data_IF_040832632108
#
_entry.id   IF_040832632108
#
_cell.length_a   1.000
_cell.length_b   1.000
_cell.length_c   1.000
_cell.angle_alpha   90.00
_cell.angle_beta   90.00
_cell.angle_gamma   90.00
#
_symmetry.space_group_name_H-M   'P 1'
#
loop_
_entity.id
_entity.type
_entity.pdbx_description
1 polymer ?
#
# COMPACT_ATOMS: atom_id res chain seq x y z
N UNK A 1 1.12 -22.94 -19.45
CA UNK A 1 1.16 -22.84 -18.10
C UNK A 1 0.00 -22.21 -17.33
N UNK A 2 -0.63 -23.11 -17.21
CA UNK A 2 -2.09 -22.15 -16.00
C UNK A 2 -1.84 -21.87 -14.93
N UNK A 3 -1.76 -20.33 -14.77
CA UNK A 3 -1.93 -20.15 -13.58
C UNK A 3 -2.79 -19.78 -12.73
N UNK A 4 -1.96 -20.11 -11.55
CA UNK A 4 -3.18 -20.92 -10.13
C UNK A 4 -3.25 -19.79 -9.17
N UNK A 5 -4.31 -18.68 -9.21
CA UNK A 5 -4.60 -17.61 -8.46
C UNK A 5 -4.36 -18.34 -7.34
N UNK A 6 -3.17 -18.33 -6.42
CA UNK A 6 -3.48 -18.51 -4.88
C UNK A 6 -3.91 -17.47 -3.82
N UNK A 7 -4.79 -17.73 -3.03
CA UNK A 7 -5.49 -16.43 -2.15
C UNK A 7 -4.92 -16.32 -1.78
N UNK A 8 -4.05 -15.23 -0.90
CA UNK A 8 -3.27 -14.76 0.57
C UNK A 8 -3.95 -15.52 1.75
N UNK A 9 -2.74 -15.91 2.53
CA UNK A 9 -3.05 -16.78 3.63
C UNK A 9 -3.66 -15.97 4.54
N UNK A 10 -4.32 -16.57 5.70
CA UNK A 10 -4.98 -15.62 6.82
C UNK A 10 -4.12 -15.66 7.88
N UNK A 11 -3.90 -14.48 8.45
CA UNK A 11 -3.52 -13.82 9.55
C UNK A 11 -3.15 -15.24 10.53
N UNK A 12 -3.86 -15.65 10.83
CA UNK A 12 -3.49 -16.60 12.08
C UNK A 12 -2.89 -17.92 11.82
N UNK A 13 -3.08 -18.34 10.51
CA UNK A 13 -2.46 -19.96 9.86
C UNK A 13 -0.76 -18.88 9.56
N UNK A 14 -0.65 -17.77 8.83
CA UNK A 14 0.87 -17.42 9.14
C UNK A 14 1.67 -17.39 10.18
N UNK A 15 1.36 -16.99 11.46
CA UNK A 15 1.41 -17.05 12.60
C UNK A 15 2.08 -18.22 13.12
N UNK A 16 0.97 -19.55 12.80
CA UNK A 16 1.35 -20.48 13.13
C UNK A 16 2.27 -21.30 11.92
N UNK A 17 2.41 -20.87 11.13
CA UNK A 17 3.59 -21.17 9.90
C UNK A 17 5.05 -20.77 10.43
N UNK A 18 4.76 -19.35 10.94
CA UNK A 18 6.21 -18.69 11.55
C UNK A 18 6.54 -19.17 12.97
N UNK A 19 5.51 -19.70 13.66
CA UNK A 19 5.88 -20.39 14.90
C UNK A 19 6.90 -21.40 14.75
N UNK A 20 5.98 -22.23 13.80
CA UNK A 20 6.94 -23.83 13.84
C UNK A 20 8.04 -23.64 12.98
N UNK A 21 7.93 -22.82 11.70
CA UNK A 21 9.60 -22.40 11.59
C UNK A 21 10.57 -22.27 12.18
N UNK A 22 10.08 -21.17 13.37
CA UNK A 22 11.24 -20.71 14.27
C UNK A 22 11.78 -22.25 15.02
N UNK A 23 10.54 -22.89 15.59
CA UNK A 23 11.32 -24.33 16.63
C UNK A 23 12.29 -24.98 15.89
N UNK A 24 11.56 -25.62 14.43
CA UNK A 24 11.94 -26.41 13.78
C UNK A 24 13.63 -25.45 13.11
N UNK A 25 13.96 -24.59 12.85
CA UNK A 25 15.66 -24.40 12.69
C UNK A 25 16.09 -23.81 13.58
N UNK A 26 15.61 -23.06 14.54
CA UNK A 26 16.46 -23.18 16.10
C UNK A 26 17.13 -21.82 15.58
N UNK A 27 16.04 -20.86 14.89
CA UNK A 27 16.29 -19.15 15.38
C UNK A 27 16.11 -18.69 16.62
N UNK A 28 17.12 -17.74 17.05
CA UNK A 28 17.93 -16.87 17.72
C UNK A 28 17.06 -15.14 17.72
N UNK A 29 16.01 -15.11 17.75
CA UNK A 29 14.65 -13.97 17.84
C UNK A 29 14.80 -13.05 19.25
N UNK A 30 15.21 -12.57 19.60
CA UNK A 30 14.74 -11.26 20.41
C UNK A 30 13.77 -11.55 20.94
N UNK A 31 12.51 -10.59 20.25
CA UNK A 31 11.65 -10.60 19.97
C UNK A 31 10.69 -11.11 18.98
N UNK A 32 10.29 -12.90 19.48
CA UNK A 32 9.33 -13.70 18.32
C UNK A 32 7.74 -12.70 18.08
N UNK A 33 7.38 -12.38 19.05
CA UNK A 33 6.29 -12.04 18.18
C UNK A 33 6.10 -10.55 17.66
N UNK A 34 6.75 -9.71 18.01
CA UNK A 34 7.35 -8.46 17.03
C UNK A 34 7.69 -8.90 15.52
N UNK A 35 8.61 -10.16 15.34
CA UNK A 35 9.38 -10.82 14.42
C UNK A 35 7.71 -11.51 13.28
N UNK A 36 6.80 -12.18 13.79
CA UNK A 36 5.61 -12.82 13.43
C UNK A 36 4.74 -11.40 13.07
N UNK A 37 4.61 -10.50 14.11
CA UNK A 37 3.57 -9.51 13.66
C UNK A 37 4.40 -8.61 12.07
N UNK A 38 5.41 -8.59 11.97
CA UNK A 38 6.16 -8.03 10.68
C UNK A 38 5.63 -9.13 9.63
N UNK A 39 6.40 -10.06 10.36
CA UNK A 39 6.34 -11.39 8.49
C UNK A 39 4.63 -11.36 7.89
N UNK A 40 3.99 -10.96 8.95
CA UNK A 40 2.36 -11.02 8.85
C UNK A 40 2.08 -10.02 8.28
N UNK A 41 2.33 -8.91 8.42
CA UNK A 41 2.37 -7.33 7.57
C UNK A 41 3.13 -7.08 6.26
N UNK A 42 4.38 -7.53 6.25
CA UNK A 42 5.22 -7.73 5.27
C UNK A 42 4.61 -8.31 4.16
N UNK A 43 4.64 -9.29 4.16
CA UNK A 43 3.96 -10.49 3.46
C UNK A 43 2.99 -10.32 3.00
N UNK A 44 1.72 -9.48 3.35
CA UNK A 44 0.40 -9.44 2.54
C UNK A 44 -0.34 -11.08 2.91
N UNK A 45 0.28 -11.73 3.28
CA UNK A 45 -0.21 -13.56 3.39
C UNK A 45 -0.16 -13.78 2.11
N UNK A 46 0.60 -13.29 1.33
CA UNK A 46 1.83 -14.49 -0.18
C UNK A 46 2.47 -15.14 0.52
N UNK A 47 2.08 -16.76 -0.15
CA UNK A 47 2.71 -17.80 0.57
C UNK A 47 4.68 -17.78 -0.09
N UNK A 48 4.72 -17.08 -0.94
CA UNK A 48 6.05 -16.57 -1.85
C UNK A 48 6.88 -16.01 -0.72
N UNK A 49 6.11 -14.29 -0.49
CA UNK A 49 6.88 -13.85 0.51
C UNK A 49 6.88 -14.02 1.81
N UNK A 50 6.72 -15.14 2.13
CA UNK A 50 6.47 -15.72 3.63
C UNK A 50 7.81 -16.56 3.57
N UNK A 51 7.67 -17.26 2.46
CA UNK A 51 8.74 -18.15 2.13
C UNK A 51 10.57 -17.21 2.17
N UNK A 52 10.60 -16.49 1.37
CA UNK A 52 11.52 -15.34 1.14
C UNK A 52 11.92 -14.74 2.18
N UNK A 53 10.99 -14.38 2.89
CA UNK A 53 11.37 -13.89 4.46
C UNK A 53 12.05 -14.42 5.91
N UNK A 54 11.77 -15.82 5.38
CA UNK A 54 11.67 -16.80 6.63
C UNK A 54 12.98 -17.26 6.13
N UNK A 55 13.71 -17.46 4.81
CA UNK A 55 14.85 -18.30 4.52
C UNK A 55 15.52 -17.17 4.51
N UNK A 56 15.68 -16.11 4.16
CA UNK A 56 16.32 -14.65 4.43
C UNK A 56 16.47 -14.31 5.96
N UNK A 57 16.09 -14.83 6.82
CA UNK A 57 16.17 -14.57 8.05
C UNK A 57 16.82 -15.90 8.62
N UNK A 58 16.85 -16.93 7.57
CA UNK A 58 17.21 -18.48 8.66
C UNK A 58 18.94 -18.19 8.34
N UNK A 59 19.26 -17.35 7.40
CA UNK A 59 20.85 -17.26 7.18
C UNK A 59 21.31 -16.27 8.18
N UNK A 60 20.68 -15.53 9.12
CA UNK A 60 21.26 -14.99 10.32
C UNK A 60 21.44 -15.43 11.92
N UNK A 61 22.68 -15.80 12.23
CA UNK A 61 22.48 -16.26 13.68
C UNK A 61 21.63 -15.91 14.62
N UNK A 62 21.66 -14.54 14.42
CA UNK A 62 20.94 -13.50 15.78
C UNK A 62 19.76 -12.28 14.86
N UNK A 63 18.67 -12.24 15.28
CA UNK A 63 17.58 -11.14 14.60
C UNK A 63 17.13 -10.34 16.03
N UNK A 64 18.01 -9.51 15.74
CA UNK A 64 17.95 -7.76 16.60
C UNK A 64 16.82 -6.98 15.96
N UNK A 65 15.65 -6.31 16.84
CA UNK A 65 14.71 -5.39 16.37
C UNK A 65 15.35 -4.31 15.60
N UNK A 66 16.05 -4.33 15.28
CA UNK A 66 16.74 -2.96 14.29
C UNK A 66 16.57 -3.78 13.05
N UNK A 67 17.32 -5.00 12.49
CA UNK A 67 16.99 -6.20 11.53
C UNK A 67 15.39 -6.28 11.48
N UNK A 68 14.65 -6.28 11.92
CA UNK A 68 13.45 -7.10 12.00
C UNK A 68 12.96 -5.64 11.22
N UNK A 69 13.25 -4.53 11.65
CA UNK A 69 12.06 -3.19 11.07
C UNK A 69 12.72 -2.86 9.73
N UNK A 70 13.98 -3.53 9.52
CA UNK A 70 14.73 -2.89 8.13
C UNK A 70 14.68 -4.36 7.45
N UNK A 71 13.87 -5.27 7.66
CA UNK A 71 13.22 -6.57 6.70
C UNK A 71 11.54 -5.25 5.94
N UNK A 72 12.11 -5.39 5.01
CA UNK A 72 10.53 -4.50 3.97
C UNK A 72 10.63 -5.17 2.38
N UNK A 73 8.96 -5.85 2.45
CA UNK A 73 8.92 -6.46 1.20
C UNK A 73 7.54 -5.90 0.79
N UNK A 74 7.56 -5.23 -0.14
CA UNK A 74 6.39 -4.50 -1.38
C UNK A 74 5.46 -5.29 -1.16
N UNK A 75 5.34 -6.52 -0.87
CA UNK A 75 4.01 -7.62 -1.33
C UNK A 75 2.56 -7.18 0.14
N UNK A 76 3.29 -6.58 0.57
CA UNK A 76 2.29 -6.16 1.63
C UNK A 76 1.27 -4.87 1.31
N UNK A 77 1.79 -3.92 0.31
CA UNK A 77 1.29 -2.78 0.38
C UNK A 77 0.01 -2.68 -0.78
N UNK A 78 -1.01 -2.84 -0.17
CA UNK A 78 -2.38 -2.44 -0.45
C UNK A 78 -2.20 -1.08 -1.71
N UNK A 79 -1.65 -1.20 -3.11
CA UNK A 79 -2.47 0.00 -3.46
C UNK A 79 -3.46 0.07 -3.72
N UNK A 80 -4.18 1.52 -2.78
CA UNK A 80 -5.92 1.84 -2.74
C UNK A 80 -5.36 2.96 -4.44
N UNK A 81 -6.14 2.53 -5.62
CA UNK A 81 -6.28 3.38 -6.64
C UNK A 81 -6.87 4.72 -6.29
N UNK A 82 -6.42 6.10 -6.17
CA UNK A 82 -7.20 6.87 -5.91
C UNK A 82 -7.42 7.34 -7.11
N UNK A 83 -7.48 7.28 -8.25
CA UNK A 83 -7.04 7.90 -10.02
C UNK A 83 -8.84 8.11 -10.16
N UNK A 84 -9.36 7.05 -9.68
CA UNK A 84 -11.41 7.44 -10.20
C UNK A 84 -11.35 8.60 -9.71
N UNK A 85 -11.33 8.78 -8.06
CA UNK A 85 -11.78 9.79 -6.95
C UNK A 85 -11.25 10.83 -7.56
N UNK A 86 -10.18 11.37 -7.69
CA UNK A 86 -9.58 12.72 -8.24
C UNK A 86 -9.95 13.11 -9.82
N UNK A 87 -10.73 11.89 -10.52
CA UNK A 87 -11.41 12.17 -12.35
C UNK A 87 -12.56 12.59 -11.76
N UNK A 88 -13.47 12.13 -10.78
CA UNK A 88 -14.92 12.64 -10.49
C UNK A 88 -14.82 13.89 -10.06
N UNK A 89 -13.94 13.93 -8.84
CA UNK A 89 -13.44 15.42 -8.28
C UNK A 89 -13.35 16.61 -9.36
N UNK A 90 -12.42 16.22 -10.31
CA UNK A 90 -12.53 17.20 -11.37
C UNK A 90 -12.97 17.23 -12.08
N UNK A 91 -14.11 16.63 -12.53
CA UNK A 91 -15.19 16.47 -13.36
C UNK A 91 -16.39 17.25 -13.19
N UNK A 92 -16.56 17.43 -11.54
CA UNK A 92 -17.42 18.30 -10.82
C UNK A 92 -17.13 19.69 -10.40
N UNK A 93 -15.80 20.46 -10.59
CA UNK A 93 -15.16 21.25 -10.32
C UNK A 93 -15.28 22.13 -11.62
N UNK A 94 -15.24 21.35 -12.64
CA UNK A 94 -15.33 22.07 -14.07
C UNK A 94 -16.78 22.13 -14.50
N UNK A 95 -17.69 21.20 -13.74
CA UNK A 95 -19.03 21.04 -14.43
C UNK A 95 -19.70 22.26 -13.72
N UNK A 96 -19.60 22.75 -12.45
CA UNK A 96 -19.83 24.02 -11.91
C UNK A 96 -19.41 25.62 -13.08
N UNK A 97 -18.62 24.98 -13.60
CA UNK A 97 -18.15 26.53 -14.60
C UNK A 97 -19.50 26.48 -15.72
N UNK A 98 -19.72 25.22 -16.30
CA UNK A 98 -21.15 25.07 -16.92
C UNK A 98 -22.44 25.70 -16.50
N UNK A 99 -22.61 25.20 -15.22
CA UNK A 99 -23.58 25.35 -14.91
C UNK A 99 -23.76 27.07 -14.49
N UNK A 100 -22.79 27.64 -14.29
CA UNK A 100 -22.62 29.13 -14.05
C UNK A 100 -22.87 29.89 -15.04
N UNK A 101 -22.50 29.47 -16.35
CA UNK A 101 -22.18 29.98 -17.31
C UNK A 101 -24.31 29.59 -17.94
N UNK A 102 -24.78 28.60 -17.64
CA UNK A 102 -26.23 28.39 -17.60
C UNK A 102 -27.02 29.06 -16.95
N UNK A 103 -26.69 29.05 -15.84
CA UNK A 103 -27.44 29.70 -14.68
C UNK A 103 -27.24 31.75 -15.17
N UNK A 104 -26.32 31.95 -15.72
CA UNK A 104 -26.17 33.20 -15.35
C UNK A 104 -25.50 34.08 -14.35
N UNK A 105 -24.92 32.86 -13.49
CA UNK A 105 -24.22 33.16 -12.00
C UNK A 105 -23.11 33.34 -12.66
N UNK A 106 -22.39 34.43 -12.53
CA UNK A 106 -20.83 34.96 -13.15
C UNK A 106 -19.95 34.59 -11.76
N UNK A 107 -20.32 34.30 -10.55
CA UNK A 107 -19.75 34.03 -9.61
C UNK A 107 -19.50 32.62 -9.75
N UNK A 108 -20.39 31.38 -9.90
CA UNK A 108 -20.17 29.84 -10.06
C UNK A 108 -19.33 30.06 -11.32
N UNK A 109 -19.43 30.75 -12.17
CA UNK A 109 -18.25 30.17 -13.35
C UNK A 109 -16.86 30.68 -13.16
N UNK A 110 -17.05 31.82 -12.15
CA UNK A 110 -15.56 32.22 -11.85
C UNK A 110 -15.17 31.29 -10.74
N UNK A 111 -15.55 30.63 -9.74
CA UNK A 111 -15.23 29.88 -8.73
C UNK A 111 -14.84 28.54 -9.16
N UNK A 112 -15.63 27.94 -10.18
CA UNK A 112 -15.14 26.93 -11.19
C UNK A 112 -14.04 26.79 -11.97
N UNK A 113 -13.92 28.10 -12.59
CA UNK A 113 -12.98 28.23 -13.11
C UNK A 113 -11.62 28.33 -12.18
N UNK A 114 -11.64 29.17 -11.61
CA UNK A 114 -10.23 28.79 -10.58
C UNK A 114 -10.36 27.61 -9.78
N UNK A 115 -11.04 27.02 -9.19
CA UNK A 115 -11.33 25.54 -8.89
C UNK A 115 -10.65 24.67 -9.67
N UNK A 116 -10.81 24.63 -10.68
CA UNK A 116 -10.33 24.00 -12.17
C UNK A 116 -8.59 23.91 -12.24
N UNK A 117 -8.66 25.50 -12.29
CA UNK A 117 -6.78 25.87 -12.26
C UNK A 117 -6.15 25.28 -11.20
N UNK A 118 -6.91 25.67 -9.97
CA UNK A 118 -5.83 24.77 -8.65
C UNK A 118 -6.34 22.97 -8.63
N UNK A 119 -6.89 22.95 -9.27
CA UNK A 119 -6.87 21.40 -9.25
C UNK A 119 -5.95 21.04 -10.11
N UNK A 120 -5.90 21.36 -11.07
CA UNK A 120 -4.71 20.83 -12.51
C UNK A 120 -3.23 20.90 -11.51
N UNK A 121 -2.95 22.46 -10.77
CA UNK A 121 -1.46 22.39 -10.61
C UNK A 121 -1.49 21.66 -9.29
N UNK A 122 -2.28 21.10 -8.59
CA UNK A 122 -2.65 20.38 -7.18
C UNK A 122 -2.26 18.71 -7.99
N UNK A 123 -2.68 18.85 -8.56
CA UNK A 123 -2.70 17.17 -9.63
C UNK A 123 -1.29 17.29 -10.36
N UNK A 124 -0.55 17.89 -11.04
CA UNK A 124 0.54 18.10 -11.37
C UNK A 124 1.82 18.01 -10.39
N UNK A 125 1.62 18.57 -9.19
CA UNK A 125 2.56 18.05 -8.23
C UNK A 125 2.62 16.96 -7.25
N UNK A 126 0.89 16.54 -7.24
CA UNK A 126 1.12 15.87 -6.32
C UNK A 126 1.33 13.99 -7.46
N UNK A 127 0.96 14.07 -8.64
CA UNK A 127 1.47 12.73 -9.79
C UNK A 127 2.50 12.88 -9.89
N UNK A 128 3.27 14.00 -10.10
CA UNK A 128 4.62 14.11 -10.06
C UNK A 128 5.41 13.93 -9.16
N UNK A 129 5.25 13.94 -7.89
CA UNK A 129 6.00 13.64 -6.80
C UNK A 129 6.20 12.06 -6.13
N UNK A 130 4.74 11.08 -6.69
CA UNK A 130 4.40 9.79 -6.70
C UNK A 130 6.07 9.05 -7.48
N UNK A 131 5.87 9.20 -8.65
CA UNK A 131 6.76 9.02 -9.87
C UNK A 131 8.31 9.06 -9.55
N UNK A 132 8.94 9.00 -8.64
CA UNK A 132 10.56 9.46 -8.22
C UNK A 132 11.24 8.68 -6.94
#
# INVERSE_FOLDING_TARGET
MKEITVKPLPAPVIREIVKKYIIAKGVLIESPDLYISHVVKQSGGIPQAIYDMLDESSKESLIDKKKVRAMRHEAGVKYLDFTPMVMVIGALIVSMRYIGMGTGDKTLYIMGGMGAALFLTFRFFVFKGIGQ
#
